data_IF_027973883126
#
_entry.id   IF_027973883126
#
_cell.length_a   1.000
_cell.length_b   1.000
_cell.length_c   1.000
_cell.angle_alpha   90.00
_cell.angle_beta   90.00
_cell.angle_gamma   90.00
#
_symmetry.space_group_name_H-M   'P 1'
#
loop_
_entity.id
_entity.type
_entity.pdbx_description
1 polymer ?
#
# COMPACT_ATOMS: atom_id res chain seq x y z
N UNK A 1 -1.52 33.19 3.33
CA UNK A 1 -2.02 31.69 4.13
C UNK A 1 -1.40 30.65 3.47
N UNK A 2 -1.16 29.67 3.55
CA UNK A 2 -0.64 28.21 2.36
C UNK A 2 -1.47 27.70 1.70
N UNK A 3 -1.91 27.87 0.70
CA UNK A 3 -2.38 26.87 -0.26
C UNK A 3 -1.18 26.39 -0.82
N UNK A 4 -1.36 25.03 -0.32
CA UNK A 4 0.13 23.82 -1.13
C UNK A 4 0.47 22.79 -0.64
N UNK A 5 -0.05 22.40 0.60
CA UNK A 5 0.11 21.38 1.34
C UNK A 5 -1.17 20.47 1.06
N UNK A 6 -1.51 19.62 -0.60
CA UNK A 6 -2.43 18.86 -0.24
C UNK A 6 -1.78 17.37 0.88
N UNK A 7 -2.80 17.51 1.49
CA UNK A 7 -2.86 16.59 2.73
C UNK A 7 -2.87 15.26 1.84
N UNK A 8 -1.86 14.64 2.00
CA UNK A 8 -1.72 12.86 1.41
C UNK A 8 -2.13 11.91 1.99
N UNK A 9 -2.03 10.94 2.01
CA UNK A 9 -2.16 9.50 2.73
C UNK A 9 -0.96 8.45 2.38
N UNK A 10 -0.65 7.51 3.32
CA UNK A 10 0.22 6.41 3.24
C UNK A 10 -1.21 5.38 2.62
N UNK A 11 -0.44 4.62 1.55
CA UNK A 11 -1.24 3.44 1.43
C UNK A 11 -0.51 2.14 1.28
N UNK A 12 -0.38 0.99 1.62
CA UNK A 12 -0.21 -0.11 1.49
C UNK A 12 -0.70 -1.17 0.74
N UNK A 13 0.17 -1.90 -0.47
CA UNK A 13 -0.01 -2.41 -1.31
C UNK A 13 0.86 -3.56 -1.01
N UNK A 14 -0.20 -5.04 -1.58
CA UNK A 14 0.61 -6.34 -2.08
C UNK A 14 0.60 -6.43 -3.46
N UNK A 15 2.04 -6.69 -3.84
CA UNK A 15 2.25 -7.00 -5.35
C UNK A 15 2.54 -8.70 -5.50
N UNK A 16 1.84 -9.29 -6.11
CA UNK A 16 1.83 -10.38 -6.35
C UNK A 16 3.30 -10.66 -7.61
N UNK A 17 3.72 -11.74 -7.39
CA UNK A 17 4.58 -11.62 -8.98
C UNK A 17 4.35 -11.32 -9.97
N UNK A 18 4.49 -10.53 -11.12
CA UNK A 18 3.93 -10.43 -12.08
C UNK A 18 2.37 -9.94 -11.92
N UNK A 19 2.05 -9.65 -10.75
CA UNK A 19 0.14 -9.36 -11.37
C UNK A 19 0.51 -8.02 -10.44
N UNK A 20 -0.72 -7.01 -10.78
CA UNK A 20 -0.68 -5.97 -10.38
C UNK A 20 -1.28 -5.57 -8.91
N UNK A 21 -0.48 -4.21 -8.28
CA UNK A 21 -0.46 -3.68 -6.64
C UNK A 21 -2.23 -3.61 -6.36
N UNK A 22 -2.52 -4.83 -5.30
CA UNK A 22 -3.80 -4.73 -4.62
C UNK A 22 -3.78 -3.84 -2.93
N UNK A 23 -4.44 -3.03 -3.04
CA UNK A 23 -4.67 -2.51 -2.08
C UNK A 23 -4.83 -3.04 -0.93
N UNK A 24 -4.06 -2.79 0.53
CA UNK A 24 -4.34 -3.47 1.44
C UNK A 24 -5.06 -2.40 3.12
N UNK A 25 -4.66 -0.91 2.07
CA UNK A 25 -5.20 0.26 3.19
C UNK A 25 -4.45 1.25 3.55
N UNK A 26 -5.02 1.78 4.05
CA UNK A 26 -4.41 3.16 4.26
C UNK A 26 -3.39 2.91 5.79
N UNK A 27 -2.56 3.62 6.24
CA UNK A 27 -1.29 3.29 6.88
C UNK A 27 -1.06 4.88 7.61
N UNK A 28 -1.11 5.00 9.02
CA UNK A 28 -0.19 6.01 9.47
C UNK A 28 1.38 5.79 10.09
N UNK A 29 1.87 6.47 9.68
CA UNK A 29 3.44 6.31 9.27
C UNK A 29 3.92 6.82 11.10
N UNK A 30 3.22 6.97 11.65
CA UNK A 30 3.56 7.37 12.81
C UNK A 30 3.75 6.44 14.29
N UNK A 31 2.83 5.39 13.92
CA UNK A 31 2.04 4.08 14.37
C UNK A 31 2.30 2.65 13.96
N UNK A 32 2.45 1.62 14.58
CA UNK A 32 2.22 0.22 13.69
C UNK A 32 0.87 0.20 13.84
N UNK A 33 0.64 -0.78 12.28
CA UNK A 33 -0.67 -0.97 12.11
C UNK A 33 -1.06 -2.47 12.01
N UNK A 34 -2.05 -3.09 12.14
CA UNK A 34 -2.04 -4.39 11.57
C UNK A 34 -3.61 -4.11 11.00
N UNK A 35 -3.21 -4.90 9.72
CA UNK A 35 -4.00 -5.16 8.61
C UNK A 35 -4.32 -6.73 8.54
N UNK A 36 -6.09 -7.08 7.96
CA UNK A 36 -5.90 -8.02 7.79
C UNK A 36 -6.39 -8.14 6.71
N UNK A 37 -4.98 -8.83 5.79
CA UNK A 37 -5.44 -9.21 4.58
C UNK A 37 -7.22 -10.00 4.03
N UNK A 38 -7.28 -9.51 2.97
CA UNK A 38 -8.69 -9.96 2.76
C UNK A 38 -8.81 -11.42 1.69
N UNK A 39 -9.57 -11.78 2.29
CA UNK A 39 -9.84 -13.56 1.75
C UNK A 39 -8.99 -13.70 0.57
N UNK A 40 -9.51 -12.85 -0.22
CA UNK A 40 -9.39 -12.83 -1.50
C UNK A 40 -7.89 -12.66 -2.14
N UNK A 41 -7.35 -12.34 -1.09
CA UNK A 41 -6.36 -12.21 -1.23
C UNK A 41 -4.73 -12.86 -1.00
N UNK A 42 -5.31 -13.57 0.14
CA UNK A 42 -4.48 -14.19 0.94
C UNK A 42 -4.03 -15.71 -0.01
N UNK A 43 -4.35 -16.17 -1.00
CA UNK A 43 -3.86 -16.96 -1.92
C UNK A 43 -2.90 -16.27 -2.57
N UNK A 44 -2.82 -14.71 -2.93
CA UNK A 44 -1.27 -14.18 -3.45
C UNK A 44 -0.51 -13.68 -2.47
N UNK A 45 -0.44 -14.06 -1.08
CA UNK A 45 1.16 -13.63 -0.19
C UNK A 45 1.48 -15.22 -0.12
N UNK A 46 2.83 -14.78 -1.02
CA UNK A 46 3.77 -15.65 -0.96
C UNK A 46 5.12 -15.00 -0.79
N UNK A 47 6.58 -16.00 -0.27
CA UNK A 47 7.65 -15.44 -0.30
C UNK A 47 8.18 -14.60 -1.45
N UNK A 48 7.36 -14.34 -2.83
CA UNK A 48 7.93 -14.16 -4.03
C UNK A 48 7.01 -12.78 -3.73
N UNK A 49 5.66 -12.19 -3.34
CA UNK A 49 5.32 -11.03 -2.95
C UNK A 49 5.93 -10.30 -2.30
N UNK A 50 5.37 -8.70 -2.69
CA UNK A 50 6.46 -7.27 -2.06
C UNK A 50 5.21 -6.80 -1.66
N UNK A 51 5.56 -6.14 -0.08
CA UNK A 51 4.94 -4.96 0.30
C UNK A 51 5.43 -3.64 -0.10
N UNK A 52 4.30 -2.61 -0.68
CA UNK A 52 4.95 -1.31 -1.33
C UNK A 52 4.16 -0.35 -0.72
N UNK A 53 4.50 0.81 -0.44
CA UNK A 53 3.81 2.00 0.08
C UNK A 53 3.97 3.39 -0.96
N UNK A 54 2.96 3.82 -1.38
CA UNK A 54 2.68 5.32 -2.40
C UNK A 54 2.26 6.21 -1.54
N UNK A 55 2.55 7.14 -1.88
CA UNK A 55 1.82 8.90 -1.42
C UNK A 55 0.73 9.01 -2.27
N UNK A 56 -0.37 9.00 -1.35
CA UNK A 56 -1.67 9.03 -2.38
C UNK A 56 -2.80 10.28 -1.91
N UNK A 57 -3.24 10.96 -2.83
CA UNK A 57 -4.52 11.63 -2.70
C UNK A 57 -5.21 11.15 -0.88
N UNK A 58 -5.59 12.55 -0.52
CA UNK A 58 -6.04 12.45 0.73
C UNK A 58 -7.43 11.43 0.93
N UNK A 59 -7.30 10.21 1.05
CA UNK A 59 -8.40 8.99 1.37
C UNK A 59 -7.96 7.78 0.87
N UNK A 60 -6.41 8.08 -0.02
CA UNK A 60 -5.78 6.50 -0.85
C UNK A 60 -6.06 7.35 -2.52
N UNK A 61 -5.59 6.48 -2.82
CA UNK A 61 -6.46 6.11 -4.39
C UNK A 61 -7.39 5.86 -4.85
N UNK A 62 -7.60 6.67 -5.98
CA UNK A 62 -9.13 6.55 -6.61
C UNK A 62 -9.21 6.02 -7.52
N UNK A 63 -7.88 4.96 -7.99
CA UNK A 63 -8.03 4.49 -9.36
C UNK A 63 -7.79 2.16 -8.72
N UNK A 64 -7.64 1.72 -7.48
CA UNK A 64 -7.59 1.14 -6.98
C UNK A 64 -5.72 0.47 -7.53
N UNK A 65 -5.20 1.36 -7.99
CA UNK A 65 -3.94 1.15 -7.92
C UNK A 65 -2.81 2.24 -7.40
N UNK A 66 -1.44 2.30 -7.26
CA UNK A 66 -0.88 3.61 -6.88
C UNK A 66 -1.02 4.61 -8.10
N UNK A 67 -1.60 5.40 -7.70
CA UNK A 67 -1.36 7.12 -8.35
C UNK A 67 -0.49 8.23 -7.73
N UNK A 68 0.66 7.77 -7.37
CA UNK A 68 1.61 9.09 -6.31
C UNK A 68 2.73 8.14 -6.49
N UNK A 69 3.86 9.06 -6.06
CA UNK A 69 5.45 8.17 -6.20
C UNK A 69 5.16 6.62 -4.52
N UNK A 70 5.97 5.83 -5.10
CA UNK A 70 6.14 4.67 -4.03
C UNK A 70 7.67 5.26 -3.47
N UNK A 71 7.24 4.97 -1.69
CA UNK A 71 8.85 5.45 -0.77
C UNK A 71 9.04 4.44 -0.04
N UNK A 72 8.44 3.44 -0.56
CA UNK A 72 8.96 2.00 0.38
C UNK A 72 8.56 0.84 -0.22
N UNK A 73 9.19 -0.27 -0.12
CA UNK A 73 9.13 -1.84 -0.48
C UNK A 73 9.82 -2.82 0.33
N UNK A 74 9.25 -3.70 -0.07
CA UNK A 74 10.26 -4.91 0.83
C UNK A 74 9.49 -6.40 0.60
N UNK A 75 10.39 -7.42 0.03
CA UNK A 75 9.54 -8.41 -0.23
C UNK A 75 9.60 -9.50 1.18
N UNK A 76 8.27 -10.43 0.83
CA UNK A 76 8.04 -11.11 2.16
C UNK A 76 9.13 -12.05 2.43
N UNK A 77 9.58 -12.28 3.52
CA UNK A 77 10.57 -12.89 3.61
C UNK A 77 10.68 -14.48 4.39
N UNK A 78 8.86 -14.52 5.41
CA UNK A 78 8.32 -15.50 6.07
C UNK A 78 7.04 -15.52 6.19
N UNK A 79 6.25 -16.42 5.99
CA UNK A 79 4.58 -16.54 6.43
C UNK A 79 4.69 -17.49 6.92
#
# INVERSE_FOLDING_TARGET
ALLGAEQKSMELWLIPPGDKPHSLGLIDPNRPVTIKVPKDLLREVSNEAVLAVSLEPLGGSPTGQPTGPGIANGKLASL
#
